data_IF_188747585581
#
_entry.id   IF_188747585581
#
_cell.length_a   1.000
_cell.length_b   1.000
_cell.length_c   1.000
_cell.angle_alpha   90.00
_cell.angle_beta   90.00
_cell.angle_gamma   90.00
#
_symmetry.space_group_name_H-M   'P 1'
#
loop_
_entity.id
_entity.type
_entity.pdbx_description
1 polymer ?
#
# COMPACT_ATOMS: atom_id res chain seq x y z
N UNK A 1 3.72 16.50 -14.80
CA UNK A 1 3.92 15.50 -14.70
C UNK A 1 3.90 14.51 -13.36
N UNK A 2 3.81 14.11 -12.87
CA UNK A 2 3.43 13.45 -11.50
C UNK A 2 4.44 12.96 -11.09
N UNK A 3 5.33 13.19 -10.46
CA UNK A 3 6.67 12.43 -9.72
C UNK A 3 6.28 11.45 -9.22
N UNK A 4 7.16 10.40 -9.47
CA UNK A 4 7.11 9.21 -9.06
C UNK A 4 8.23 8.60 -8.49
N UNK A 5 7.76 8.61 -7.39
CA UNK A 5 9.05 8.26 -6.25
C UNK A 5 8.38 6.43 -5.77
N UNK A 6 9.89 5.27 -6.36
CA UNK A 6 9.97 3.88 -5.80
C UNK A 6 11.03 3.63 -4.58
N UNK A 7 9.74 2.93 -3.89
CA UNK A 7 10.73 3.02 -2.40
C UNK A 7 10.87 1.14 -2.39
N UNK A 8 11.49 0.67 -1.70
CA UNK A 8 11.77 -0.34 -1.37
C UNK A 8 11.20 -0.92 0.39
N UNK A 9 10.26 -1.92 0.63
CA UNK A 9 9.85 -1.92 2.06
C UNK A 9 10.81 -1.74 3.15
N UNK A 10 11.24 -1.38 3.96
CA UNK A 10 12.06 -1.70 5.31
C UNK A 10 11.42 -1.06 6.18
N UNK A 11 9.89 -1.09 6.44
CA UNK A 11 9.07 -0.97 7.67
C UNK A 11 9.13 0.98 7.80
N UNK A 12 9.50 1.20 8.74
CA UNK A 12 9.26 2.73 9.37
C UNK A 12 9.94 3.66 8.72
N UNK A 13 11.41 3.08 8.13
CA UNK A 13 11.98 4.37 7.53
C UNK A 13 11.33 4.51 6.05
N UNK A 14 10.70 3.04 5.55
CA UNK A 14 10.14 3.58 4.31
C UNK A 14 9.14 4.54 3.99
N UNK A 15 8.13 4.27 5.29
CA UNK A 15 6.91 5.15 5.74
C UNK A 15 7.27 6.80 6.21
N UNK A 16 8.03 7.09 6.59
CA UNK A 16 8.61 8.31 6.87
C UNK A 16 9.08 8.68 5.36
N UNK A 17 9.86 8.24 4.31
CA UNK A 17 9.98 8.58 3.26
C UNK A 17 8.89 9.03 2.50
N UNK A 18 8.34 7.65 2.23
CA UNK A 18 6.51 7.94 1.88
C UNK A 18 5.67 9.24 2.19
N UNK A 19 5.83 9.38 3.74
CA UNK A 19 5.58 10.42 4.09
C UNK A 19 5.61 11.79 3.57
N UNK A 20 7.32 12.33 3.43
CA UNK A 20 7.49 12.92 3.08
C UNK A 20 7.62 13.51 1.21
N UNK A 21 7.23 12.13 0.89
CA UNK A 21 7.06 12.15 -0.82
C UNK A 21 5.47 12.69 -1.13
N UNK A 22 4.45 12.18 0.23
CA UNK A 22 3.38 12.44 0.23
C UNK A 22 3.14 14.52 0.53
N UNK A 23 4.12 14.90 0.88
CA UNK A 23 3.77 16.58 1.24
C UNK A 23 4.25 17.30 -0.06
N UNK A 24 5.23 16.58 -0.83
CA UNK A 24 5.57 16.80 -2.20
C UNK A 24 4.56 16.80 -3.30
N UNK A 25 2.85 15.89 -3.05
CA UNK A 25 2.36 15.77 -3.74
C UNK A 25 2.80 14.83 -5.05
N UNK A 26 3.94 13.65 -4.61
CA UNK A 26 4.41 12.68 -5.27
C UNK A 26 3.71 11.53 -5.40
N UNK A 27 3.73 10.61 -6.33
CA UNK A 27 2.79 9.52 -6.21
C UNK A 27 3.93 8.39 -5.46
N UNK A 28 3.90 7.21 -4.74
CA UNK A 28 4.91 6.44 -4.34
C UNK A 28 3.84 5.44 -4.52
N UNK A 29 5.25 4.33 -5.00
CA UNK A 29 5.15 2.64 -5.38
C UNK A 29 6.15 2.54 -4.54
N UNK A 30 5.70 1.47 -3.17
CA UNK A 30 6.54 0.68 -2.60
C UNK A 30 6.39 -0.63 -3.03
N UNK A 31 7.52 -1.42 -3.21
CA UNK A 31 7.54 -2.97 -3.37
C UNK A 31 8.12 -3.36 -1.68
N UNK A 32 6.71 -4.38 -1.70
CA UNK A 32 6.52 -5.23 -0.49
C UNK A 32 7.37 -6.33 -0.39
N UNK A 33 7.88 -7.16 0.72
CA UNK A 33 8.35 -8.51 -0.04
C UNK A 33 7.31 -9.41 -0.39
N UNK A 34 8.27 -10.04 -1.27
CA UNK A 34 6.97 -11.16 -2.03
C UNK A 34 7.05 -12.34 -1.41
N UNK A 35 7.15 -12.42 -0.01
CA UNK A 35 6.86 -13.47 0.67
C UNK A 35 5.24 -13.04 1.55
N UNK A 36 5.09 -11.54 1.45
CA UNK A 36 4.16 -11.06 1.96
C UNK A 36 2.61 -11.53 1.15
N UNK A 37 2.67 -12.06 -0.10
CA UNK A 37 1.54 -12.14 -0.81
C UNK A 37 0.81 -12.92 -0.76
N UNK A 38 1.27 -13.95 -0.32
CA UNK A 38 0.13 -15.25 0.10
C UNK A 38 -1.11 -14.58 1.34
N UNK A 39 -0.32 -14.13 2.27
CA UNK A 39 -0.61 -13.66 3.30
C UNK A 39 -1.45 -12.03 3.20
N UNK A 40 -1.44 -11.56 1.95
CA UNK A 40 -2.32 -10.55 1.39
C UNK A 40 -3.29 -11.21 1.35
N UNK A 41 -3.17 -12.48 -0.35
CA UNK A 41 -4.34 -13.09 -0.64
C UNK A 41 -5.52 -13.45 0.04
N UNK A 42 -4.89 -14.21 1.28
CA UNK A 42 -5.56 -14.52 2.51
C UNK A 42 -6.63 -13.96 3.24
N UNK A 43 -6.24 -12.70 3.43
CA UNK A 43 -6.80 -11.57 4.65
C UNK A 43 -7.61 -10.41 3.98
N UNK A 44 -7.52 -10.34 2.27
CA UNK A 44 -8.08 -10.02 1.61
C UNK A 44 -9.37 -10.89 1.19
N UNK A 45 -9.18 -11.95 0.66
CA UNK A 45 -10.24 -13.07 -0.25
C UNK A 45 -10.49 -14.13 1.44
N UNK A 46 -11.04 -13.88 2.49
CA UNK A 46 -10.93 -14.81 3.00
C UNK A 46 -12.73 -15.59 2.87
N UNK A 47 -12.32 -16.76 1.44
CA UNK A 47 -12.97 -17.43 1.50
C UNK A 47 -13.01 -17.87 -0.06
N UNK A 48 -11.76 -17.24 -0.73
CA UNK A 48 -11.11 -17.31 -2.05
C UNK A 48 -11.13 -19.45 -2.46
N UNK A 49 -11.53 -19.76 -3.44
CA UNK A 49 -11.49 -21.07 -3.72
C UNK A 49 -9.95 -21.12 -4.02
N UNK A 50 -9.43 -22.41 -3.48
CA UNK A 50 -7.97 -23.04 -3.49
C UNK A 50 -7.75 -23.39 -4.73
N UNK A 51 -9.28 -23.18 -5.97
CA UNK A 51 -8.73 -23.47 -7.90
C UNK A 51 -8.56 -21.77 -8.26
N UNK A 52 -8.76 -20.63 -7.41
CA UNK A 52 -8.20 -19.44 -7.90
C UNK A 52 -7.66 -19.38 -7.76
N UNK A 53 -6.55 -18.46 -8.67
CA UNK A 53 -5.55 -17.55 -8.81
C UNK A 53 -5.08 -16.57 -7.83
N UNK A 54 -4.09 -16.84 -6.51
CA UNK A 54 -4.02 -16.18 -6.00
C UNK A 54 -3.26 -14.64 -6.39
N UNK A 55 -4.25 -13.72 -7.01
CA UNK A 55 -4.19 -12.30 -7.34
C UNK A 55 -4.91 -10.83 -6.53
N UNK A 56 -3.98 -10.35 -5.88
CA UNK A 56 -4.40 -9.41 -5.49
C UNK A 56 -4.79 -8.25 -6.38
N UNK A 57 -5.75 -7.21 -6.53
CA UNK A 57 -5.82 -6.38 -7.36
C UNK A 57 -6.91 -4.92 -6.42
N UNK A 58 -6.33 -4.42 -5.37
CA UNK A 58 -7.59 -3.67 -4.50
C UNK A 58 -6.95 -2.15 -4.47
N UNK A 59 -8.12 -1.77 -4.49
CA UNK A 59 -8.02 0.20 -4.42
C UNK A 59 -8.92 0.58 -3.40
N UNK A 60 -8.46 1.21 -2.37
CA UNK A 60 -8.69 2.12 -1.19
C UNK A 60 -8.11 2.69 -0.90
N UNK A 61 -8.63 3.54 0.51
CA UNK A 61 -7.93 4.35 1.20
C UNK A 61 -7.29 4.14 2.53
N UNK A 62 -7.66 4.57 3.70
CA UNK A 62 -6.89 4.44 5.08
C UNK A 62 -7.01 3.03 5.26
N UNK A 63 -8.65 2.50 5.45
CA UNK A 63 -9.24 1.17 5.73
C UNK A 63 -8.52 -0.21 5.18
N UNK A 64 -7.81 0.37 3.46
CA UNK A 64 -6.99 -0.70 3.15
C UNK A 64 -6.09 -0.84 3.87
N UNK A 65 -5.28 0.41 4.27
CA UNK A 65 -4.09 0.24 5.40
C UNK A 65 -3.98 -0.29 6.73
N UNK A 66 -5.27 0.26 7.41
CA UNK A 66 -5.63 -0.59 8.63
C UNK A 66 -5.70 -2.35 8.28
N UNK A 67 -6.23 -2.34 7.20
CA UNK A 67 -5.75 -3.89 7.02
C UNK A 67 -5.03 -4.35 6.99
N UNK A 68 -3.76 -3.68 5.81
CA UNK A 68 -2.30 -3.94 5.93
C UNK A 68 -1.63 -4.30 6.79
N UNK A 69 -1.79 -3.34 7.50
CA UNK A 69 -0.74 -3.25 8.96
C UNK A 69 -1.10 -3.65 9.76
N UNK A 70 -1.94 -5.00 10.21
CA UNK A 70 -2.17 -6.12 10.69
C UNK A 70 -1.95 -7.62 10.60
N UNK A 71 -0.62 -7.18 8.78
CA UNK A 71 -0.07 -8.15 8.53
C UNK A 71 1.29 -7.96 9.42
N UNK A 72 1.81 -9.01 9.84
CA UNK A 72 2.93 -9.25 10.14
C UNK A 72 4.18 -8.61 9.39
N UNK A 73 5.02 -8.01 9.58
CA UNK A 73 5.91 -7.32 8.77
C UNK A 73 5.62 -5.86 8.22
N UNK A 74 4.14 -5.53 8.13
CA UNK A 74 3.63 -4.91 7.86
C UNK A 74 2.99 -3.17 8.48
N UNK A 75 3.90 -3.61 10.06
CA UNK A 75 2.77 -2.86 11.18
C UNK A 75 2.71 -1.35 10.92
N UNK A 76 4.33 -0.51 10.63
CA UNK A 76 4.42 0.42 10.16
C UNK A 76 3.85 1.31 9.26
N UNK A 77 3.13 0.50 8.55
CA UNK A 77 1.93 0.90 7.35
C UNK A 77 0.83 1.69 7.93
N UNK A 78 0.68 1.38 9.42
CA UNK A 78 -0.24 2.04 10.01
C UNK A 78 -0.12 3.68 10.20
N UNK A 79 1.48 4.32 10.40
CA UNK A 79 1.51 5.22 10.15
C UNK A 79 1.60 6.50 9.04
N UNK A 80 1.02 5.36 7.85
CA UNK A 80 0.30 6.58 6.53
C UNK A 80 -0.75 6.95 6.82
N UNK A 81 -2.06 6.12 7.51
CA UNK A 81 -3.13 6.57 7.57
C UNK A 81 -3.63 8.09 7.49
N UNK A 82 -3.15 8.62 8.72
CA UNK A 82 -3.34 9.83 8.96
C UNK A 82 -2.93 10.96 7.76
N UNK A 83 -1.44 10.71 7.37
CA UNK A 83 -0.98 11.33 6.18
C UNK A 83 -1.82 10.78 5.05
N UNK A 84 -2.14 9.92 4.42
CA UNK A 84 -3.32 9.37 3.78
C UNK A 84 -4.36 10.43 3.49
N UNK A 85 -5.22 10.07 4.43
CA UNK A 85 -6.36 10.87 4.60
C UNK A 85 -5.96 12.43 4.50
N UNK A 86 -5.84 13.36 5.06
CA UNK A 86 -4.97 14.76 5.23
C UNK A 86 -4.64 15.01 3.61
N UNK A 87 -3.94 14.36 3.11
CA UNK A 87 -3.74 14.69 1.70
C UNK A 87 -4.93 14.01 0.50
N UNK A 88 -5.82 13.43 0.83
CA UNK A 88 -7.05 13.09 -0.05
C UNK A 88 -5.78 11.86 -0.77
N UNK A 89 -5.35 11.32 -0.55
CA UNK A 89 -4.50 10.26 -1.30
C UNK A 89 -5.68 9.14 -1.12
N UNK A 90 -5.21 8.21 -2.70
CA UNK A 90 -5.95 6.69 -2.33
C UNK A 90 -4.53 6.04 -2.12
N UNK A 91 -5.37 4.47 -2.09
CA UNK A 91 -3.98 3.62 -2.40
C UNK A 91 -4.71 2.41 -3.07
N UNK A 92 -3.39 1.89 -3.68
CA UNK A 92 -3.91 0.61 -4.65
C UNK A 92 -2.76 -0.74 -4.34
N UNK A 93 -2.99 -1.81 -4.10
CA UNK A 93 -2.56 -2.96 -3.89
C UNK A 93 -2.22 -4.02 -5.29
N UNK A 94 -1.28 -4.26 -5.80
CA UNK A 94 -1.10 -5.60 -6.60
C UNK A 94 -0.30 -6.57 -6.10
N UNK A 95 -0.68 -7.40 -6.29
CA UNK A 95 0.01 -9.34 -6.34
C UNK A 95 -0.10 -10.06 -7.25
N UNK A 96 0.91 -10.77 -7.25
CA UNK A 96 1.85 -11.91 -6.90
C UNK A 96 3.29 -11.01 -6.43
N UNK A 97 3.59 -9.45 -7.09
CA UNK A 97 4.73 -8.77 -6.95
C UNK A 97 3.70 -7.62 -6.11
N UNK A 98 4.00 -8.27 -5.41
CA UNK A 98 3.16 -7.00 -4.12
C UNK A 98 3.61 -5.42 -3.91
N UNK A 99 2.96 -4.63 -4.54
CA UNK A 99 3.15 -3.05 -4.61
C UNK A 99 2.16 -2.67 -4.32
N UNK A 100 2.49 -1.50 -3.14
CA UNK A 100 1.74 -0.61 -2.70
C UNK A 100 2.12 1.05 -3.29
N UNK A 101 0.77 1.31 -3.94
CA UNK A 101 0.46 2.66 -4.65
C UNK A 101 -0.06 3.62 -3.98
N UNK A 102 0.96 4.72 -3.46
CA UNK A 102 0.12 6.09 -2.86
C UNK A 102 -0.32 6.80 -4.19
N UNK A 103 -1.80 6.93 -4.49
CA UNK A 103 -1.87 7.90 -5.56
C UNK A 103 -2.57 9.11 -5.03
N UNK A 104 -1.65 10.49 -5.61
CA UNK A 104 -2.80 11.69 -5.03
C UNK A 104 -3.66 12.08 -5.65
N UNK A 105 -4.45 13.00 -5.24
CA UNK A 105 -5.51 13.52 -5.78
C UNK A 105 -5.31 14.09 -6.87
N UNK A 106 -6.44 14.08 -8.30
CA UNK A 106 -5.97 14.33 -9.42
C UNK A 106 -6.48 15.96 -8.57
N UNK A 107 -5.52 16.99 -9.08
CA UNK A 107 -5.95 18.54 -9.11
C UNK A 107 -6.54 18.93 -9.97
N UNK A 108 -7.99 19.20 -9.78
CA UNK A 108 -8.66 20.12 -10.62
C UNK A 108 -8.51 21.31 -11.20
#
# INVERSE_FOLDING_TARGET
>A
MTEVMRLMWGGHETAAQAIEAMRRSAKVDIALPANVHHALFSRLHPGADAAEPETVEETGGTELIATLAGLAGLEALAGLAEPLKRGGYRVQLRSPGPVLTLIPPQMA
#
